data_IF_556319026507
#
_entry.id   IF_556319026507
#
_cell.length_a   1.000
_cell.length_b   1.000
_cell.length_c   1.000
_cell.angle_alpha   90.00
_cell.angle_beta   90.00
_cell.angle_gamma   90.00
#
_symmetry.space_group_name_H-M   'P 1'
#
loop_
_entity.id
_entity.type
_entity.pdbx_description
1 polymer ?
#
# COMPACT_ATOMS: atom_id res chain seq x y z
N UNK A 1 -1.75 9.05 -9.98
CA UNK A 1 -1.11 8.19 -10.87
C UNK A 1 -2.35 6.87 -11.61
N UNK A 2 -2.27 6.95 -13.20
CA UNK A 2 -2.95 5.78 -13.58
C UNK A 2 -2.17 4.52 -13.93
N UNK A 3 -2.62 3.46 -12.75
CA UNK A 3 -1.94 2.68 -12.63
C UNK A 3 -2.00 1.29 -14.04
N UNK A 4 -1.74 1.13 -15.11
CA UNK A 4 -1.91 0.02 -16.15
C UNK A 4 -1.37 -1.29 -16.54
N UNK A 5 -2.27 -2.12 -15.54
CA UNK A 5 -1.61 -3.53 -15.15
C UNK A 5 -1.21 -4.10 -16.38
N UNK A 6 0.49 -4.48 -16.87
CA UNK A 6 0.79 -5.49 -17.71
C UNK A 6 1.56 -6.80 -17.24
N UNK A 7 0.50 -8.10 -18.28
CA UNK A 7 1.58 -9.17 -17.87
C UNK A 7 3.16 -9.09 -17.64
N UNK A 8 3.74 -8.43 -16.81
CA UNK A 8 5.20 -8.44 -16.51
C UNK A 8 5.41 -8.28 -14.93
N UNK A 9 6.69 -8.73 -14.80
CA UNK A 9 7.02 -8.72 -13.12
C UNK A 9 8.35 -7.57 -13.31
N UNK A 10 8.53 -7.26 -14.21
CA UNK A 10 9.87 -6.10 -14.11
C UNK A 10 8.69 -4.61 -14.11
N UNK A 11 9.79 -3.84 -13.02
CA UNK A 11 9.79 -2.76 -12.67
C UNK A 11 10.59 -1.71 -13.14
N UNK A 12 10.07 -1.05 -14.41
CA UNK A 12 11.40 -0.33 -14.64
C UNK A 12 11.67 1.09 -14.38
N UNK A 13 11.08 1.74 -13.01
CA UNK A 13 11.06 2.99 -12.31
C UNK A 13 10.26 3.00 -11.34
N UNK A 14 10.49 3.89 -10.28
CA UNK A 14 9.62 4.65 -9.42
C UNK A 14 9.95 6.39 -9.03
N UNK A 15 8.54 6.79 -9.61
CA UNK A 15 8.47 8.50 -9.71
C UNK A 15 8.04 9.12 -8.96
N UNK A 16 8.47 9.86 -8.03
CA UNK A 16 7.62 10.42 -7.18
C UNK A 16 8.02 12.10 -7.44
N UNK A 17 6.96 12.54 -7.13
CA UNK A 17 7.20 14.23 -6.94
C UNK A 17 7.91 15.08 -6.07
N UNK A 18 8.57 15.84 -6.46
CA UNK A 18 9.46 16.78 -6.03
C UNK A 18 8.78 18.06 -4.84
N UNK A 19 9.04 18.26 -3.61
CA UNK A 19 8.62 18.83 -2.66
C UNK A 19 7.81 18.60 -1.70
N UNK A 20 7.74 17.49 -1.69
CA UNK A 20 7.46 16.30 -0.71
C UNK A 20 7.78 16.93 1.34
N UNK A 21 7.22 16.90 2.01
CA UNK A 21 8.01 16.74 3.21
C UNK A 21 8.78 15.22 3.60
N UNK A 22 9.58 15.14 4.44
CA UNK A 22 10.34 13.80 4.43
C UNK A 22 9.58 12.65 4.57
N UNK A 23 8.62 13.31 5.82
CA UNK A 23 7.52 12.05 5.91
C UNK A 23 6.44 11.57 4.81
N UNK A 24 6.26 12.37 4.17
CA UNK A 24 5.24 12.31 3.18
C UNK A 24 6.00 11.55 1.51
N UNK A 25 7.40 12.01 1.37
CA UNK A 25 7.93 11.46 0.38
C UNK A 25 8.10 10.17 1.15
N UNK A 26 9.27 9.45 2.02
CA UNK A 26 9.35 8.10 2.94
C UNK A 26 7.80 7.57 2.43
N UNK A 27 6.46 8.03 2.42
CA UNK A 27 5.42 7.28 2.73
C UNK A 27 5.08 6.90 1.03
N UNK A 28 5.16 8.14 0.50
CA UNK A 28 4.87 7.37 -0.92
C UNK A 28 5.63 6.45 -1.77
N UNK A 29 7.45 6.97 -1.26
CA UNK A 29 8.15 5.75 -1.58
C UNK A 29 7.56 4.66 -1.70
N UNK A 30 7.47 4.12 0.16
CA UNK A 30 6.98 2.96 0.76
C UNK A 30 5.29 2.25 -0.05
N UNK A 31 4.82 3.32 -0.47
CA UNK A 31 3.48 2.87 -1.09
C UNK A 31 3.54 2.37 -2.63
N UNK A 32 4.42 3.19 -3.43
CA UNK A 32 5.33 2.58 -4.56
C UNK A 32 5.46 0.99 -4.57
N UNK A 33 6.64 1.23 -3.79
CA UNK A 33 7.39 -0.07 -3.27
C UNK A 33 6.35 -0.90 -3.01
N UNK A 34 5.17 -0.96 -2.35
CA UNK A 34 4.25 -2.24 -2.55
C UNK A 34 3.80 -2.34 -4.13
N UNK A 35 3.23 -1.37 -4.86
CA UNK A 35 3.34 -2.04 -5.83
C UNK A 35 3.96 -2.50 -6.79
N UNK A 36 5.29 -1.99 -6.93
CA UNK A 36 6.88 -2.88 -7.33
C UNK A 36 6.43 -4.46 -6.65
N UNK A 37 6.86 -4.36 -5.52
CA UNK A 37 6.47 -5.58 -5.13
C UNK A 37 5.40 -6.83 -5.38
N UNK A 38 4.43 -6.02 -5.38
CA UNK A 38 3.10 -7.11 -5.92
C UNK A 38 3.34 -7.71 -7.26
N UNK A 39 3.57 -6.87 -8.06
CA UNK A 39 4.00 -7.13 -9.45
C UNK A 39 5.34 -7.94 -9.61
N UNK A 40 6.68 -7.74 -8.84
CA UNK A 40 7.64 -8.60 -8.54
C UNK A 40 7.66 -10.21 -8.22
N UNK A 41 6.34 -10.05 -7.21
CA UNK A 41 5.53 -11.64 -6.46
C UNK A 41 4.86 -12.04 -7.80
N UNK A 42 4.17 -11.19 -8.93
CA UNK A 42 3.48 -11.65 -9.67
C UNK A 42 2.02 -12.26 -9.47
N UNK A 43 1.71 -11.26 -8.38
CA UNK A 43 0.20 -11.22 -7.60
C UNK A 43 -0.91 -11.38 -8.67
N UNK A 44 -1.66 -12.53 -8.03
CA UNK A 44 -3.17 -12.40 -8.24
C UNK A 44 -3.84 -11.78 -8.08
N UNK A 45 -3.72 -10.67 -7.23
CA UNK A 45 -4.91 -9.42 -6.56
C UNK A 45 -4.54 -8.55 -7.75
N UNK A 46 -6.08 -8.06 -8.36
CA UNK A 46 -6.33 -7.32 -9.70
C UNK A 46 -7.14 -6.68 -8.54
N UNK A 47 -8.11 -6.47 -8.16
CA UNK A 47 -9.30 -5.85 -7.08
C UNK A 47 -8.27 -4.18 -6.69
N UNK A 48 -8.58 -3.04 -7.46
CA UNK A 48 -7.49 -1.77 -7.18
C UNK A 48 -8.09 -1.48 -5.91
N UNK A 49 -9.38 -1.89 -5.51
CA UNK A 49 -9.47 -1.53 -3.74
C UNK A 49 -8.23 -2.48 -2.94
N UNK A 50 -8.21 -3.64 -3.00
CA UNK A 50 -7.37 -4.55 -2.39
C UNK A 50 -5.63 -4.09 -3.10
N UNK A 51 -5.42 -3.85 -4.01
CA UNK A 51 -3.75 -3.52 -4.70
C UNK A 51 -3.56 -2.09 -3.68
N UNK A 52 -4.41 -1.13 -3.89
CA UNK A 52 -4.46 -0.09 -3.10
C UNK A 52 -4.28 -0.18 -1.67
N UNK A 53 -5.13 -1.10 -1.33
CA UNK A 53 -5.18 -1.04 0.71
C UNK A 53 -3.70 -1.34 0.89
N UNK A 54 -3.13 -2.61 0.33
CA UNK A 54 -2.42 -3.27 0.42
C UNK A 54 -0.92 -2.17 0.24
N UNK A 55 -0.86 -1.31 -0.64
CA UNK A 55 0.22 -0.30 -0.16
C UNK A 55 0.17 0.82 0.57
N UNK A 56 -1.22 1.42 0.94
CA UNK A 56 -1.43 2.11 1.59
C UNK A 56 -1.09 1.38 3.43
N UNK A 57 -0.86 0.00 3.38
CA UNK A 57 -0.75 -0.78 4.55
C UNK A 57 0.58 -0.66 4.49
N UNK A 58 1.89 -0.35 3.83
CA UNK A 58 3.22 -0.67 3.08
C UNK A 58 3.48 0.90 3.74
N UNK A 59 2.74 1.91 3.27
CA UNK A 59 2.80 3.63 3.50
C UNK A 59 2.69 4.06 4.84
N UNK A 60 2.11 3.03 5.61
CA UNK A 60 1.73 3.00 7.30
C UNK A 60 2.45 2.87 7.83
N UNK A 61 2.91 1.08 7.64
CA UNK A 61 4.27 0.70 8.54
C UNK A 61 5.23 1.49 8.23
N UNK A 62 5.95 2.15 7.27
CA UNK A 62 6.88 3.03 7.14
C UNK A 62 6.72 4.58 8.20
N UNK A 63 5.52 5.41 7.79
CA UNK A 63 4.93 6.54 8.75
C UNK A 63 5.04 5.88 10.25
N UNK A 64 4.67 4.44 10.76
CA UNK A 64 5.06 4.33 12.11
C UNK A 64 5.74 4.24 12.86
N UNK A 65 6.94 4.08 12.13
CA UNK A 65 8.07 4.08 12.39
C UNK A 65 8.99 5.60 12.29
N UNK A 66 8.64 6.52 12.18
CA UNK A 66 9.25 7.62 11.79
C UNK A 66 8.61 8.64 13.23
N UNK A 67 10.05 9.47 13.66
CA UNK A 67 9.44 10.34 15.07
C UNK A 67 8.62 11.49 14.89
N UNK A 68 7.98 12.26 15.73
CA UNK A 68 6.95 13.11 15.41
C UNK A 68 5.91 13.27 15.38
N UNK A 69 5.34 13.99 15.35
CA UNK A 69 3.42 14.31 15.27
C UNK A 69 3.04 14.31 13.83
N UNK A 70 3.64 14.70 12.77
CA UNK A 70 3.03 14.81 11.92
C UNK A 70 3.11 13.24 10.66
N UNK A 71 4.33 12.44 10.64
CA UNK A 71 3.29 11.12 10.69
C UNK A 71 2.52 10.74 11.13
N UNK A 72 1.63 10.78 12.61
CA UNK A 72 1.01 10.46 13.32
C UNK A 72 -0.29 11.11 12.53
N UNK A 73 -0.58 12.55 11.82
CA UNK A 73 -1.70 12.95 11.42
C UNK A 73 -1.60 11.97 10.39
N UNK A 74 -0.67 11.87 9.47
CA UNK A 74 -0.36 11.40 8.19
C UNK A 74 -1.34 9.78 8.06
N UNK A 75 -1.30 9.23 9.03
CA UNK A 75 -2.15 8.03 9.15
C UNK A 75 -3.14 8.01 9.70
N UNK A 76 -3.63 9.22 10.50
CA UNK A 76 -4.82 9.54 11.23
C UNK A 76 -5.65 9.87 9.38
N UNK A 77 -5.48 10.64 9.01
CA UNK A 77 -5.51 11.21 7.29
C UNK A 77 -5.92 9.93 6.35
N UNK A 78 -4.94 9.29 6.75
CA UNK A 78 -4.90 8.21 5.87
C UNK A 78 -6.03 6.70 6.03
N UNK A 79 -6.29 6.38 7.40
CA UNK A 79 -7.11 5.66 8.19
C UNK A 79 -9.25 6.46 7.88
N UNK A 80 -9.33 7.95 8.20
CA UNK A 80 -9.97 8.61 7.89
C UNK A 80 -10.38 9.12 6.82
N UNK A 81 -9.49 8.51 6.01
CA UNK A 81 -9.60 9.00 4.15
C UNK A 81 -11.47 8.34 3.93
N UNK A 82 -12.16 9.01 3.14
CA UNK A 82 -13.60 8.40 2.74
C UNK A 82 -13.54 8.25 1.28
N UNK A 83 -12.30 7.70 0.83
CA UNK A 83 -12.25 7.38 -0.55
C UNK A 83 -12.55 5.76 -0.68
N UNK A 84 -13.14 5.33 -1.64
CA UNK A 84 -13.63 4.38 -1.82
C UNK A 84 -12.54 3.38 -2.32
N UNK A 85 -11.00 3.65 -2.81
CA UNK A 85 -10.19 2.45 -3.31
C UNK A 85 -9.14 2.67 -1.94
N UNK A 86 -8.61 3.94 -2.09
CA UNK A 86 -7.16 4.06 -0.63
C UNK A 86 -8.07 4.25 0.34
N UNK A 87 -8.74 4.83 0.90
CA UNK A 87 -9.11 4.46 2.45
C UNK A 87 -9.89 3.25 2.81
N UNK A 88 -11.18 3.04 2.20
CA UNK A 88 -11.31 1.36 2.04
C UNK A 88 -10.45 0.35 2.00
N UNK A 89 -9.63 0.66 1.05
CA UNK A 89 -8.93 -0.27 0.93
C UNK A 89 -7.50 -0.61 1.92
N UNK A 90 -7.30 0.20 2.67
CA UNK A 90 -6.12 0.31 3.63
C UNK A 90 -6.77 0.04 4.78
N UNK A 91 -8.00 0.02 5.21
CA UNK A 91 -8.92 -0.58 6.39
C UNK A 91 -8.92 -2.05 6.40
N UNK A 92 -9.45 -2.45 5.04
CA UNK A 92 -10.20 -3.70 4.76
C UNK A 92 -8.33 -4.49 5.02
N UNK A 93 -7.76 -4.24 4.23
CA UNK A 93 -6.12 -4.89 3.86
C UNK A 93 -5.68 -5.08 5.67
N UNK A 94 -5.80 -3.46 6.25
CA UNK A 94 -5.05 -3.32 7.63
C UNK A 94 -6.12 -4.64 8.32
N UNK A 95 -7.18 -3.73 8.57
CA UNK A 95 -8.07 -5.43 9.64
C UNK A 95 -7.57 -6.91 9.35
N UNK A 96 -7.80 -7.16 7.63
CA UNK A 96 -6.86 -8.51 7.62
C UNK A 96 -5.45 -8.57 7.95
N UNK A 97 -4.97 -7.46 8.27
CA UNK A 97 -3.42 -7.97 8.98
C UNK A 97 -3.29 -8.07 9.99
N UNK A 98 -4.38 -7.56 10.82
CA UNK A 98 -4.88 -7.30 11.97
C UNK A 98 -5.37 -8.61 12.58
N UNK A 99 -5.76 -9.01 11.96
CA UNK A 99 -6.78 -9.99 12.45
C UNK A 99 -5.82 -11.43 11.98
N UNK A 100 -5.23 -11.63 10.77
CA UNK A 100 -4.21 -12.54 10.81
C UNK A 100 -2.61 -12.94 10.57
N UNK A 101 -2.27 -11.54 10.48
CA UNK A 101 -0.87 -11.47 10.15
C UNK A 101 -0.44 -10.83 8.75
N UNK A 102 0.79 -10.13 8.79
CA UNK A 102 0.92 -9.90 7.67
C UNK A 102 1.05 -10.83 6.48
N UNK A 103 2.38 -12.03 6.74
CA UNK A 103 2.06 -12.74 6.07
C UNK A 103 1.23 -13.98 5.49
N UNK A 104 0.21 -14.17 6.18
CA UNK A 104 -0.93 -14.47 5.87
C UNK A 104 -1.71 -13.94 4.94
N UNK A 105 -2.02 -12.50 4.72
CA UNK A 105 -2.64 -11.90 3.62
C UNK A 105 -1.69 -11.77 2.44
N UNK A 106 -0.77 -11.32 2.85
CA UNK A 106 0.15 -11.22 1.59
C UNK A 106 0.50 -12.25 1.05
N UNK A 107 0.33 -13.60 1.28
CA UNK A 107 0.44 -14.85 0.77
C UNK A 107 -0.89 -14.87 -0.38
N UNK A 108 -1.90 -15.11 0.61
CA UNK A 108 -3.32 -14.77 0.03
C UNK A 108 -3.74 -14.38 -1.18
N UNK A 109 -3.00 -12.72 -1.02
CA UNK A 109 -3.17 -11.93 -1.93
C UNK A 109 -2.52 -11.90 -3.18
N UNK A 110 -1.48 -13.11 -3.06
CA UNK A 110 -0.57 -13.42 -3.99
C UNK A 110 -0.86 -14.79 -4.88
N UNK A 111 -1.88 -15.29 -4.05
CA UNK A 111 -2.02 -16.76 -4.65
C UNK A 111 -3.56 -16.65 -5.24
N UNK A 112 -4.68 -16.41 -4.51
CA UNK A 112 -5.81 -16.16 -4.77
C UNK A 112 -6.06 -14.92 -5.36
N UNK A 113 -5.71 -13.62 -4.77
CA UNK A 113 -6.24 -12.23 -5.23
C UNK A 113 -7.19 -11.71 -4.13
N UNK A 114 -7.19 -12.42 -3.17
CA UNK A 114 -8.25 -12.39 -1.96
C UNK A 114 -7.88 -12.17 -0.55
N UNK A 115 -8.37 -11.58 -0.20
CA UNK A 115 -8.31 -11.44 1.90
C UNK A 115 -8.76 -12.80 2.15
N UNK A 116 -7.45 -13.09 3.29
CA UNK A 116 -7.89 -14.55 4.16
C UNK A 116 -8.73 -14.53 5.29
#
# INVERSE_FOLDING_TARGET
>A
MTHSWQHSTTVAGIDVVRGLTRARFGATVAHEIGHAWLIQRGALVTDPVLVEGTCEVFASAWLKRQPGSYPGALREAMWTNPDQVYGEGYRRVREAVVRKGIHPVLHSLCTSGTLP
#
